data_IF_252824244938
#
_entry.id   IF_252824244938
#
_cell.length_a   1.000
_cell.length_b   1.000
_cell.length_c   1.000
_cell.angle_alpha   90.00
_cell.angle_beta   90.00
_cell.angle_gamma   90.00
#
_symmetry.space_group_name_H-M   'P 1'
#
loop_
_entity.id
_entity.type
_entity.pdbx_description
1 polymer ?
#
# COMPACT_ATOMS: atom_id res chain seq x y z
N UNK A 1 1.34 22.69 -1.34
CA UNK A 1 1.32 22.62 -2.40
C UNK A 1 2.17 23.40 -3.13
N UNK A 2 3.68 22.22 -3.70
CA UNK A 2 4.74 23.65 -4.49
C UNK A 2 4.87 23.58 -5.75
N UNK A 3 3.88 22.69 -6.54
CA UNK A 3 3.92 22.55 -8.17
C UNK A 3 2.70 23.34 -9.08
N UNK A 4 3.71 24.09 -9.71
CA UNK A 4 2.68 24.92 -10.83
C UNK A 4 1.59 23.80 -11.81
N UNK A 5 0.74 23.30 -11.90
CA UNK A 5 0.21 22.33 -12.38
C UNK A 5 0.18 23.19 -13.84
N UNK A 6 -0.03 24.38 -14.08
CA UNK A 6 0.07 24.83 -15.70
C UNK A 6 1.16 24.73 -16.03
N UNK A 7 2.56 23.98 -15.72
CA UNK A 7 3.34 23.81 -16.27
C UNK A 7 3.75 22.28 -16.61
N UNK A 8 2.43 21.92 -16.33
CA UNK A 8 2.66 20.31 -16.60
C UNK A 8 2.15 20.21 -17.94
N UNK A 9 2.62 19.01 -19.12
CA UNK A 9 2.58 19.28 -20.24
C UNK A 9 1.04 18.51 -20.34
N UNK A 10 0.67 18.34 -21.40
CA UNK A 10 -0.52 17.15 -22.19
C UNK A 10 -0.04 16.10 -21.81
N UNK A 11 -0.99 14.72 -21.38
CA UNK A 11 -0.45 13.30 -21.41
C UNK A 11 0.28 12.62 -22.74
N UNK A 12 -0.28 12.89 -23.55
CA UNK A 12 -0.11 13.05 -24.75
C UNK A 12 1.65 13.12 -25.29
N UNK A 13 2.16 14.11 -24.23
CA UNK A 13 3.29 14.39 -24.36
C UNK A 13 4.39 14.19 -23.77
N UNK A 14 3.69 12.76 -23.08
CA UNK A 14 4.72 11.78 -21.20
C UNK A 14 4.12 11.15 -21.92
N UNK A 15 5.09 9.95 -21.03
CA UNK A 15 4.61 8.64 -20.62
C UNK A 15 4.70 8.28 -18.80
N UNK A 16 3.79 9.37 -18.84
CA UNK A 16 2.58 9.31 -17.32
C UNK A 16 1.63 9.37 -17.14
N UNK A 17 0.73 8.23 -17.28
CA UNK A 17 -0.69 7.79 -17.08
C UNK A 17 -1.33 8.62 -16.11
N UNK A 18 -0.54 8.64 -14.49
CA UNK A 18 -1.54 8.97 -13.37
C UNK A 18 -0.50 9.93 -12.53
N UNK A 19 -1.52 11.37 -12.47
CA UNK A 19 -0.61 12.34 -11.58
C UNK A 19 -1.23 12.23 -10.41
N UNK A 20 -0.45 12.02 -8.68
CA UNK A 20 -1.08 12.12 -7.58
C UNK A 20 -1.16 13.17 -7.14
N UNK A 21 -2.07 13.78 -6.40
CA UNK A 21 -2.52 15.21 -5.95
C UNK A 21 -2.43 15.24 -4.36
N UNK A 22 -1.38 15.08 -3.66
CA UNK A 22 -1.80 15.35 -2.12
C UNK A 22 -1.88 16.56 -1.52
N UNK A 23 -3.18 16.16 -0.53
CA UNK A 23 -3.62 17.25 0.16
C UNK A 23 -3.80 17.16 1.91
N UNK A 24 -3.80 18.22 2.61
CA UNK A 24 -4.15 18.16 3.81
C UNK A 24 -5.58 17.96 3.73
N UNK A 25 -6.53 18.04 4.92
CA UNK A 25 -7.65 18.46 5.01
C UNK A 25 -8.29 19.84 4.78
N UNK A 26 -7.68 20.64 4.87
CA UNK A 26 -7.96 21.87 4.80
C UNK A 26 -7.82 22.39 3.37
N UNK A 27 -6.96 22.02 3.09
CA UNK A 27 -6.66 22.22 1.12
C UNK A 27 -7.20 21.54 0.50
N UNK A 28 -8.21 20.18 0.76
CA UNK A 28 -9.10 19.51 -0.43
C UNK A 28 -9.78 20.13 -1.67
N UNK A 29 -10.24 21.39 -1.44
CA UNK A 29 -10.98 22.15 -2.41
C UNK A 29 -9.91 22.82 -3.43
N UNK A 30 -8.81 23.44 -3.19
CA UNK A 30 -7.47 23.84 -3.99
C UNK A 30 -7.07 22.45 -5.01
N UNK A 31 -6.93 21.61 -3.98
CA UNK A 31 -6.61 20.17 -4.30
C UNK A 31 -7.54 19.69 -6.01
N UNK A 32 -8.42 20.02 -5.54
CA UNK A 32 -9.85 19.20 -6.45
C UNK A 32 -9.70 20.16 -7.58
N UNK A 33 -9.07 21.55 -7.54
CA UNK A 33 -9.31 22.21 -8.63
C UNK A 33 -7.78 21.90 -9.43
N UNK A 34 -7.02 21.56 -8.98
CA UNK A 34 -5.39 21.11 -9.66
C UNK A 34 -5.83 19.77 -9.95
N UNK A 35 -6.67 18.49 -9.47
CA UNK A 35 -6.61 17.68 -10.10
C UNK A 35 -7.77 17.87 -11.51
N UNK A 36 -8.79 18.25 -11.38
CA UNK A 36 -10.16 18.71 -12.50
C UNK A 36 -9.15 19.35 -13.93
N UNK A 37 -7.82 20.51 -13.10
CA UNK A 37 -6.77 21.11 -14.53
C UNK A 37 -5.99 19.79 -15.16
N UNK A 38 -5.28 18.93 -14.04
CA UNK A 38 -4.71 17.51 -14.56
C UNK A 38 -5.65 16.65 -15.49
N UNK A 39 -6.77 16.63 -15.09
CA UNK A 39 -7.80 15.44 -15.88
C UNK A 39 -8.15 16.25 -17.45
N UNK A 40 -8.04 17.11 -17.39
CA UNK A 40 -8.45 18.06 -18.78
C UNK A 40 -7.28 17.89 -19.22
N UNK A 41 -5.82 17.75 -18.99
CA UNK A 41 -4.55 17.35 -19.96
C UNK A 41 -4.41 16.39 -19.98
N UNK A 42 -5.38 14.75 -19.75
CA UNK A 42 -5.50 13.78 -20.01
C UNK A 42 -5.35 12.62 -19.10
N UNK A 43 -4.56 12.83 -18.07
CA UNK A 43 -4.06 12.11 -17.16
C UNK A 43 -5.37 11.53 -16.40
N UNK A 44 -4.92 10.11 -15.85
CA UNK A 44 -5.82 9.76 -14.50
C UNK A 44 -5.63 10.52 -13.31
N UNK A 45 -6.11 10.61 -12.32
CA UNK A 45 -5.95 11.78 -11.02
C UNK A 45 -5.93 10.94 -10.05
N UNK A 46 -5.18 10.93 -9.09
CA UNK A 46 -5.52 10.07 -7.50
C UNK A 46 -5.24 11.88 -6.84
N UNK A 47 -6.58 11.95 -5.86
CA UNK A 47 -6.41 12.67 -4.87
C UNK A 47 -6.39 11.58 -3.59
N UNK A 48 -5.25 12.53 -3.43
CA UNK A 48 -4.09 11.68 -1.67
C UNK A 48 -4.32 12.66 -0.66
N UNK A 49 -5.15 12.19 0.43
CA UNK A 49 -5.53 12.76 1.57
C UNK A 49 -4.30 12.18 2.44
N UNK A 50 -3.65 13.27 2.96
CA UNK A 50 -1.92 12.96 3.60
C UNK A 50 -2.53 13.16 5.06
N UNK A 51 -1.72 12.47 6.01
CA UNK A 51 -2.07 12.98 7.60
C UNK A 51 -3.20 12.80 8.04
N UNK A 52 -3.76 11.72 7.80
CA UNK A 52 -5.34 10.74 8.48
C UNK A 52 -5.69 10.76 9.18
N UNK A 53 -4.63 10.55 10.26
CA UNK A 53 -4.44 10.05 11.61
C UNK A 53 -4.58 11.30 12.58
N UNK A 54 -4.87 12.67 11.63
CA UNK A 54 -5.16 13.96 12.50
C UNK A 54 -6.54 14.06 11.80
N UNK A 55 -7.03 13.48 10.85
CA UNK A 55 -8.40 13.64 10.55
C UNK A 55 -9.72 12.95 11.41
N UNK A 56 -10.72 13.58 11.80
CA UNK A 56 -11.57 13.35 12.57
C UNK A 56 -12.83 12.36 12.16
N UNK A 57 -13.58 11.68 12.40
CA UNK A 57 -14.21 10.69 11.92
C UNK A 57 -15.67 11.47 11.25
N UNK A 58 -15.80 12.71 12.13
CA UNK A 58 -16.54 14.14 11.65
C UNK A 58 -16.11 14.55 10.21
N UNK A 59 -15.09 15.00 10.28
CA UNK A 59 -14.13 15.63 9.10
C UNK A 59 -14.31 14.50 8.11
N UNK A 60 -14.12 13.58 8.09
CA UNK A 60 -13.97 12.13 6.60
C UNK A 60 -15.67 12.47 6.36
N UNK A 61 -16.60 12.89 7.54
CA UNK A 61 -17.79 12.64 6.74
C UNK A 61 -18.23 13.74 5.78
N UNK A 62 -17.56 15.06 5.97
CA UNK A 62 -18.04 16.23 5.87
C UNK A 62 -16.63 16.15 4.37
N UNK A 63 -15.69 15.74 4.53
CA UNK A 63 -15.06 15.24 2.98
C UNK A 63 -15.46 14.18 2.43
N UNK A 64 -16.40 13.29 2.64
CA UNK A 64 -16.99 13.02 1.79
C UNK A 64 -18.18 13.09 1.09
N UNK A 65 -18.92 14.20 1.70
CA UNK A 65 -20.01 14.81 0.99
C UNK A 65 -19.17 15.78 0.08
N UNK A 66 -18.13 16.39 0.38
CA UNK A 66 -17.53 17.29 -0.82
C UNK A 66 -17.37 16.82 -2.21
N UNK A 67 -16.78 15.58 -1.97
CA UNK A 67 -16.35 14.56 -2.90
C UNK A 67 -17.51 14.15 -3.69
N UNK A 68 -18.59 13.35 -3.35
CA UNK A 68 -20.10 13.00 -3.84
C UNK A 68 -20.12 13.79 -5.21
N UNK A 69 -20.25 15.01 -5.46
CA UNK A 69 -20.46 15.74 -6.39
C UNK A 69 -19.12 16.15 -7.29
N UNK A 70 -17.89 15.16 -6.87
CA UNK A 70 -16.74 15.24 -7.96
C UNK A 70 -16.73 13.73 -8.46
N UNK A 71 -16.65 14.00 -10.15
CA UNK A 71 -16.84 12.22 -11.05
C UNK A 71 -15.19 12.19 -12.10
N UNK A 72 -14.78 12.94 -11.81
CA UNK A 72 -13.23 13.29 -12.12
C UNK A 72 -12.31 12.22 -12.31
N UNK A 73 -12.69 12.20 -10.99
CA UNK A 73 -11.35 11.37 -9.82
C UNK A 73 -11.23 10.00 -10.25
N UNK A 74 -10.37 9.55 -10.33
CA UNK A 74 -10.11 7.99 -11.17
C UNK A 74 -9.56 7.28 -9.55
N UNK A 75 -8.59 7.83 -8.92
CA UNK A 75 -8.27 7.58 -7.24
C UNK A 75 -8.90 8.43 -6.24
N UNK A 76 -9.16 7.65 -5.15
CA UNK A 76 -9.02 8.61 -3.94
C UNK A 76 -7.96 7.67 -2.59
N UNK A 77 -7.11 7.94 -2.77
CA UNK A 77 -6.08 7.50 -1.33
C UNK A 77 -6.26 8.13 -0.26
N UNK A 78 -5.93 7.65 0.98
CA UNK A 78 -5.33 7.86 2.12
C UNK A 78 -4.17 7.61 2.44
N UNK A 79 -3.31 8.60 3.19
CA UNK A 79 -2.36 8.06 3.90
C UNK A 79 -1.92 8.25 5.10
N UNK A 80 -1.58 7.41 5.77
CA UNK A 80 -1.19 7.42 7.55
C UNK A 80 0.18 7.47 7.56
N UNK A 81 0.59 9.30 7.25
CA UNK A 81 1.82 9.73 6.77
C UNK A 81 2.67 9.44 8.51
N UNK A 82 2.11 9.45 9.45
CA UNK A 82 2.49 8.93 10.67
C UNK A 82 2.87 8.16 11.09
N UNK A 83 1.93 7.05 10.74
CA UNK A 83 1.91 5.18 10.84
C UNK A 83 1.68 5.14 12.29
N UNK A 84 0.41 6.11 12.29
CA UNK A 84 0.01 5.79 13.44
C UNK A 84 -1.86 5.27 13.68
N UNK A 85 -2.01 4.71 12.58
CA UNK A 85 -4.09 4.48 12.39
C UNK A 85 -3.66 3.09 13.39
N UNK A 86 -4.94 2.92 13.29
CA UNK A 86 -5.11 1.58 14.13
C UNK A 86 -5.86 1.03 12.89
N UNK A 87 -6.01 -0.36 13.08
CA UNK A 87 -6.72 -1.40 11.83
C UNK A 87 -8.51 -1.01 11.98
N UNK A 88 -8.87 -0.66 13.10
CA UNK A 88 -10.22 -0.11 13.54
C UNK A 88 -10.47 0.86 12.64
N UNK A 89 -9.53 1.89 12.99
CA UNK A 89 -10.05 3.93 12.23
C UNK A 89 -9.44 2.97 10.79
N UNK A 90 -8.67 2.59 10.29
CA UNK A 90 -8.58 1.85 8.65
C UNK A 90 -9.62 1.71 8.48
N UNK A 91 -10.54 0.71 8.96
CA UNK A 91 -12.06 -0.08 8.65
C UNK A 91 -13.00 0.87 8.44
N UNK A 92 -12.83 1.88 9.66
CA UNK A 92 -13.48 3.15 9.02
C UNK A 92 -13.76 3.93 8.45
N UNK A 93 -12.43 4.36 7.99
CA UNK A 93 -12.48 5.34 7.05
C UNK A 93 -12.48 4.68 5.03
N UNK A 94 -11.59 3.47 4.97
CA UNK A 94 -11.90 2.69 3.95
C UNK A 94 -13.87 2.39 3.53
N UNK A 95 -14.34 1.89 4.45
CA UNK A 95 -15.90 1.86 4.58
C UNK A 95 -16.57 2.79 4.18
N UNK A 96 -16.21 4.30 5.24
CA UNK A 96 -17.19 5.28 4.49
C UNK A 96 -17.25 5.58 3.27
N UNK A 97 -15.64 5.42 2.30
CA UNK A 97 -15.49 5.94 1.35
C UNK A 97 -16.20 5.00 0.02
N UNK A 98 -15.63 3.63 0.36
CA UNK A 98 -15.90 2.78 -0.74
C UNK A 98 -17.68 2.47 -1.29
N UNK A 99 -18.15 2.94 -0.32
CA UNK A 99 -19.61 3.02 -0.59
C UNK A 99 -19.78 4.69 -1.57
N UNK A 100 -19.38 5.33 -1.07
CA UNK A 100 -19.61 6.70 -2.15
C UNK A 100 -19.53 6.49 -3.57
N UNK A 101 -18.71 6.36 -4.28
CA UNK A 101 -18.78 5.83 -6.10
C UNK A 101 -18.04 4.62 -6.20
N UNK A 102 -18.89 3.72 -6.87
CA UNK A 102 -18.28 2.54 -7.24
C UNK A 102 -17.61 2.76 -8.54
N UNK A 103 -17.00 3.68 -9.36
CA UNK A 103 -16.15 4.23 -10.66
C UNK A 103 -14.75 5.25 -9.42
N UNK A 104 -14.89 5.61 -8.43
CA UNK A 104 -13.41 5.66 -7.86
C UNK A 104 -12.72 4.79 -7.00
N UNK A 105 -11.80 4.13 -7.38
CA UNK A 105 -10.29 3.18 -6.84
C UNK A 105 -9.97 3.81 -5.27
N UNK A 106 -10.20 3.20 -4.12
CA UNK A 106 -9.82 3.51 -3.11
C UNK A 106 -8.30 3.18 -2.48
N UNK A 107 -7.41 3.96 -2.73
CA UNK A 107 -6.30 3.74 -2.27
C UNK A 107 -5.76 3.81 -0.93
N UNK A 108 -4.58 3.08 -0.22
CA UNK A 108 -3.91 3.12 0.86
C UNK A 108 -2.36 3.10 1.06
N UNK A 109 -2.16 3.80 1.56
CA UNK A 109 -0.36 4.04 1.79
C UNK A 109 -0.14 4.29 3.66
N UNK A 110 0.33 3.25 3.94
CA UNK A 110 0.82 3.15 5.58
C UNK A 110 2.07 3.44 5.65
N UNK A 111 2.26 4.04 6.72
CA UNK A 111 3.90 4.14 7.63
C UNK A 111 4.18 3.20 8.87
N UNK A 112 5.28 2.16 8.79
CA UNK A 112 5.59 1.70 9.82
C UNK A 112 5.49 2.09 11.10
N UNK A 113 5.79 2.99 11.72
CA UNK A 113 6.04 3.84 12.91
C UNK A 113 5.65 2.91 14.43
N UNK A 114 3.97 2.08 14.30
CA UNK A 114 3.97 1.55 15.14
C UNK A 114 4.14 0.45 14.64
N UNK A 115 4.97 -0.07 14.10
CA UNK A 115 4.64 -1.64 13.60
C UNK A 115 2.95 -2.27 12.77
N UNK A 116 2.60 -1.79 12.43
CA UNK A 116 1.18 -1.65 11.71
C UNK A 116 1.26 -1.87 10.59
N UNK A 117 1.74 -1.29 9.88
CA UNK A 117 1.66 -1.14 8.35
C UNK A 117 1.10 -1.92 7.53
N UNK A 118 1.48 -3.46 7.86
CA UNK A 118 0.74 -4.85 7.59
C UNK A 118 -0.68 -4.89 7.55
N UNK A 119 -1.23 -4.91 9.19
CA UNK A 119 -2.37 -5.27 10.07
C UNK A 119 -3.01 -4.40 9.27
N UNK A 120 -2.93 -2.75 8.95
CA UNK A 120 -3.59 -1.51 8.55
C UNK A 120 -3.98 -1.86 6.91
N UNK A 121 -3.01 -2.11 6.35
CA UNK A 121 -2.73 -2.84 5.23
C UNK A 121 -3.93 -3.49 4.48
N UNK A 122 -3.63 -5.13 5.43
CA UNK A 122 -4.99 -5.80 5.35
C UNK A 122 -6.34 -5.61 5.87
N UNK A 123 -6.25 -4.75 6.73
CA UNK A 123 -7.53 -4.15 6.69
C UNK A 123 -7.97 -3.50 5.96
N UNK A 124 -7.72 -2.39 5.41
CA UNK A 124 -7.81 -1.81 4.43
C UNK A 124 -8.33 -2.79 3.00
N UNK A 125 -7.46 -3.86 2.52
CA UNK A 125 -7.86 -4.95 1.41
C UNK A 125 -9.41 -5.29 1.55
N UNK A 126 -9.54 -5.63 2.97
CA UNK A 126 -10.25 -6.45 3.42
C UNK A 126 -11.96 -5.49 3.68
N UNK A 127 -11.74 -4.37 3.41
CA UNK A 127 -12.75 -3.67 3.38
C UNK A 127 -13.11 -2.70 2.31
N UNK A 128 -12.03 -3.19 1.10
CA UNK A 128 -12.24 -2.77 0.04
C UNK A 128 -11.95 -1.86 -0.97
N UNK A 129 -10.15 -1.51 -0.23
CA UNK A 129 -9.17 -0.30 -0.72
C UNK A 129 -8.84 -1.56 -1.92
N UNK A 130 -8.74 -0.94 -3.31
CA UNK A 130 -8.69 -1.68 -4.61
C UNK A 130 -6.98 -1.26 -4.64
N UNK A 131 -5.94 -0.27 -4.02
CA UNK A 131 -4.93 0.00 -4.32
C UNK A 131 -4.11 0.09 -2.92
N UNK A 132 -3.09 -0.69 -2.97
CA UNK A 132 -1.98 -0.48 -1.60
C UNK A 132 -0.51 -0.20 -2.08
N UNK A 133 0.06 0.93 -1.24
CA UNK A 133 1.63 1.11 -1.51
C UNK A 133 2.82 0.59 -0.61
N UNK A 134 3.51 0.09 -1.28
CA UNK A 134 4.69 -0.88 -0.41
C UNK A 134 6.06 -0.41 -1.23
N UNK A 135 7.05 -0.26 -0.25
CA UNK A 135 8.50 -0.41 -1.03
C UNK A 135 9.41 -1.52 -0.57
N UNK A 136 10.38 -1.56 -1.23
CA UNK A 136 11.28 -2.88 -0.84
C UNK A 136 11.53 -3.00 0.18
N UNK A 137 11.35 -4.10 1.52
CA UNK A 137 12.06 -4.21 2.92
C UNK A 137 11.64 -2.84 3.66
N UNK A 138 10.37 -2.24 2.98
CA UNK A 138 9.75 -1.03 4.06
C UNK A 138 10.64 0.40 3.86
N UNK A 139 11.30 0.30 2.77
CA UNK A 139 12.43 1.69 2.93
C UNK A 139 11.55 2.68 3.16
N UNK A 140 11.82 4.11 3.94
CA UNK A 140 10.71 5.30 4.25
C UNK A 140 11.07 5.54 5.00
N UNK A 141 10.76 7.14 5.26
CA UNK A 141 10.59 7.80 6.57
C UNK A 141 10.47 7.51 7.94
N UNK A 142 11.20 7.49 9.11
CA UNK A 142 10.86 6.99 10.13
C UNK A 142 10.92 5.61 10.59
N UNK A 143 9.77 4.67 10.92
CA UNK A 143 9.68 3.40 11.05
C UNK A 143 9.43 2.96 9.34
N UNK A 144 9.65 3.32 8.46
CA UNK A 144 9.57 3.01 7.26
C UNK A 144 8.13 2.88 6.77
N UNK A 145 8.21 2.40 5.56
CA UNK A 145 6.70 1.74 5.04
C UNK A 145 5.83 0.61 4.93
N UNK A 146 4.76 0.17 4.60
CA UNK A 146 4.61 -1.33 4.20
C UNK A 146 5.72 -1.90 3.46
N UNK A 147 6.48 -3.19 4.17
CA UNK A 147 7.02 -3.99 3.40
C UNK A 147 6.01 -4.82 1.92
N UNK A 148 6.99 -4.79 0.51
CA UNK A 148 6.17 -4.88 -0.26
C UNK A 148 6.11 -6.30 -0.55
N UNK A 149 7.16 -7.09 -0.24
CA UNK A 149 7.75 -8.33 -0.58
C UNK A 149 6.73 -9.34 0.64
N UNK A 150 6.24 -8.72 1.91
CA UNK A 150 5.38 -9.17 2.64
C UNK A 150 3.78 -9.23 2.32
N UNK A 151 3.35 -7.82 2.06
CA UNK A 151 2.10 -8.04 1.31
C UNK A 151 1.77 -8.55 -0.22
N UNK A 152 2.90 -8.73 -0.43
CA UNK A 152 2.57 -9.49 -1.65
C UNK A 152 2.84 -11.20 -1.75
N UNK A 153 3.69 -11.68 -1.08
CA UNK A 153 3.77 -13.04 -0.21
C UNK A 153 1.84 -12.96 0.26
N UNK A 154 1.77 -12.04 1.39
CA UNK A 154 0.21 -12.24 1.91
C UNK A 154 -0.58 -12.48 0.84
N UNK A 155 -0.68 -11.62 -0.03
CA UNK A 155 -1.75 -11.79 -1.40
C UNK A 155 -1.92 -13.04 -1.83
N UNK A 156 -0.61 -13.10 -2.20
CA UNK A 156 -0.51 -14.75 -3.20
C UNK A 156 -0.67 -16.28 -2.30
N UNK A 157 -0.80 -15.61 -0.98
CA UNK A 157 -1.28 -17.36 0.13
C UNK A 157 -2.39 -16.80 0.37
N UNK A 158 -3.28 -16.29 0.30
CA UNK A 158 -4.26 -16.15 0.10
C UNK A 158 -5.22 -16.02 -1.15
N UNK A 159 -4.87 -16.49 -1.96
CA UNK A 159 -5.24 -17.37 -3.64
C UNK A 159 -6.10 -16.10 -4.00
N UNK A 160 -6.25 -15.05 -3.19
CA UNK A 160 -6.98 -13.82 -3.76
C UNK A 160 -7.12 -12.86 -5.23
N UNK A 161 -5.53 -13.30 -5.64
CA UNK A 161 -5.13 -12.25 -6.51
C UNK A 161 -3.78 -13.19 -7.02
N UNK A 162 -3.99 -12.68 -8.59
CA UNK A 162 -2.95 -13.35 -9.52
C UNK A 162 -1.39 -12.43 -8.76
N UNK A 163 -0.47 -12.73 -8.29
CA UNK A 163 0.46 -12.69 -8.20
C UNK A 163 1.62 -12.87 -8.94
N UNK A 164 2.40 -11.66 -9.48
CA UNK A 164 3.69 -11.71 -10.21
C UNK A 164 4.35 -12.93 -9.42
N UNK A 165 5.57 -13.40 -10.13
CA UNK A 165 6.25 -14.44 -9.65
C UNK A 165 7.29 -13.69 -9.19
N UNK A 166 6.87 -14.00 -7.89
CA UNK A 166 7.21 -13.66 -5.91
C UNK A 166 9.24 -14.61 -6.28
N UNK A 167 9.41 -15.02 -6.99
CA UNK A 167 10.50 -16.05 -6.97
C UNK A 167 11.59 -14.89 -7.67
N UNK A 168 10.86 -13.67 -8.58
CA UNK A 168 11.92 -12.72 -8.78
C UNK A 168 11.88 -11.75 -8.42
N UNK A 169 10.90 -11.16 -7.37
CA UNK A 169 10.44 -10.52 -6.10
C UNK A 169 11.49 -11.06 -5.23
N UNK A 170 11.87 -11.75 -4.67
CA UNK A 170 12.97 -12.48 -3.82
C UNK A 170 14.77 -12.31 -4.09
N UNK A 171 14.54 -12.71 -5.59
CA UNK A 171 16.42 -12.68 -6.29
C UNK A 171 16.42 -11.07 -6.39
N UNK A 172 15.23 -10.42 -6.52
CA UNK A 172 15.82 -8.77 -6.23
C UNK A 172 16.24 -8.21 -5.21
N UNK A 173 15.39 -8.71 -4.14
CA UNK A 173 16.04 -8.21 -2.17
C UNK A 173 17.34 -9.23 -2.02
N UNK A 174 17.77 -10.23 -2.74
CA UNK A 174 19.19 -10.60 -2.44
C UNK A 174 20.10 -9.89 -2.75
N UNK A 175 19.53 -9.13 -4.07
CA UNK A 175 21.09 -8.21 -4.62
C UNK A 175 20.66 -6.83 -3.90
N UNK A 176 19.51 -6.23 -3.72
CA UNK A 176 19.14 -4.76 -2.78
C UNK A 176 19.61 -5.03 -1.46
N UNK A 177 19.37 -5.97 -0.79
CA UNK A 177 19.64 -5.95 0.90
C UNK A 177 20.80 -6.44 0.68
N UNK A 178 21.97 -4.98 1.15
CA UNK A 178 23.17 -5.40 1.51
C UNK A 178 22.93 -5.15 3.38
N UNK A 179 22.68 -5.17 4.01
CA UNK A 179 22.51 -5.07 5.25
C UNK A 179 21.84 -6.61 5.92
N UNK A 180 22.98 -7.10 6.82
CA UNK A 180 22.91 -8.95 7.09
C UNK A 180 21.71 -8.68 8.29
N UNK A 181 21.08 -7.75 9.21
CA UNK A 181 19.91 -7.96 9.71
C UNK A 181 18.41 -7.43 8.81
N UNK A 182 18.69 -6.36 7.79
CA UNK A 182 17.41 -7.05 7.01
C UNK A 182 17.42 -8.08 6.50
N UNK A 183 18.31 -9.03 6.14
CA UNK A 183 17.99 -10.44 5.02
C UNK A 183 17.27 -11.03 5.89
N UNK A 184 18.27 -11.33 7.44
CA UNK A 184 18.04 -11.96 8.66
C UNK A 184 16.27 -11.74 8.76
N UNK A 185 15.75 -10.74 8.96
CA UNK A 185 14.24 -10.22 9.08
C UNK A 185 13.26 -10.46 7.98
N UNK A 186 13.92 -9.98 7.20
CA UNK A 186 12.90 -10.46 6.10
C UNK A 186 12.69 -12.45 5.71
N UNK A 187 14.03 -12.84 5.89
CA UNK A 187 14.03 -14.32 5.91
C UNK A 187 12.75 -14.78 7.24
N UNK A 188 13.10 -14.58 8.41
CA UNK A 188 12.27 -14.70 9.98
C UNK A 188 11.20 -14.26 9.28
N UNK A 189 10.70 -13.47 8.65
CA UNK A 189 9.17 -12.97 7.98
C UNK A 189 8.66 -13.98 7.31
N UNK A 190 9.57 -14.45 6.13
CA UNK A 190 8.91 -15.34 5.09
C UNK A 190 8.93 -16.49 5.90
N UNK A 191 9.17 -17.03 6.84
CA UNK A 191 9.10 -17.75 8.05
C UNK A 191 7.96 -18.34 8.66
N UNK A 192 7.82 -17.06 8.81
CA UNK A 192 6.37 -16.73 10.20
C UNK A 192 4.95 -16.71 9.04
N UNK A 193 5.07 -16.04 7.77
CA UNK A 193 4.09 -16.09 6.55
C UNK A 193 3.82 -17.33 6.46
N UNK A 194 5.08 -18.25 6.35
CA UNK A 194 5.07 -19.70 5.81
C UNK A 194 4.67 -20.97 6.64
N UNK A 195 4.32 -19.87 8.44
CA UNK A 195 4.11 -20.74 9.55
C UNK A 195 5.02 -22.21 9.51
N UNK A 196 6.31 -21.61 9.50
CA UNK A 196 7.85 -22.62 9.37
C UNK A 196 8.05 -22.58 10.63
N UNK A 197 8.57 -23.41 11.59
CA UNK A 197 8.98 -23.94 12.83
C UNK A 197 10.30 -22.99 12.95
N UNK A 198 11.40 -21.75 13.80
CA UNK A 198 12.02 -21.77 13.90
C UNK A 198 13.38 -22.39 13.84
N UNK A 199 13.38 -23.76 14.12
CA UNK A 199 14.33 -24.93 14.13
C UNK A 199 14.42 -25.00 12.36
N UNK A 200 13.69 -24.94 11.54
CA UNK A 200 13.93 -24.92 10.05
C UNK A 200 14.52 -23.82 9.83
N UNK A 201 14.35 -22.52 10.15
CA UNK A 201 15.29 -21.85 9.82
C UNK A 201 16.53 -21.89 9.81
N UNK A 202 17.11 -21.61 11.19
CA UNK A 202 18.75 -21.92 11.74
C UNK A 202 19.23 -23.29 10.44
N UNK A 203 18.38 -24.35 10.51
CA UNK A 203 18.76 -24.85 9.24
C UNK A 203 19.38 -24.36 8.03
N UNK A 204 18.49 -23.42 7.55
CA UNK A 204 18.28 -22.63 6.24
C UNK A 204 18.99 -21.72 6.21
N UNK A 205 19.60 -21.06 7.24
CA UNK A 205 19.82 -19.32 7.55
C UNK A 205 20.97 -18.52 6.50
N UNK A 206 22.04 -20.10 6.55
CA UNK A 206 23.18 -19.30 4.91
C UNK A 206 22.57 -19.31 4.02
N UNK A 207 21.68 -19.70 3.32
CA UNK A 207 20.45 -19.38 2.42
C UNK A 207 20.34 -18.15 1.90
N UNK A 208 20.25 -17.82 0.08
CA UNK A 208 19.76 -16.91 -0.11
C UNK A 208 18.22 -16.64 0.35
N UNK A 209 17.68 -15.20 0.32
CA UNK A 209 16.36 -15.00 0.70
C UNK A 209 15.13 -15.92 -0.56
N UNK A 210 15.56 -15.80 -1.81
CA UNK A 210 14.88 -16.89 -2.97
C UNK A 210 14.86 -18.07 -2.71
N UNK A 211 16.29 -18.44 -2.18
CA UNK A 211 16.24 -19.75 -1.81
C UNK A 211 15.72 -20.31 -1.21
N UNK A 212 15.18 -19.69 0.28
CA UNK A 212 14.54 -19.97 1.44
C UNK A 212 12.72 -19.80 0.82
N UNK A 213 12.60 -18.82 0.38
CA UNK A 213 11.08 -18.55 -0.53
C UNK A 213 10.67 -20.26 -1.29
N UNK A 214 11.62 -20.25 -2.31
CA UNK A 214 11.89 -21.59 -3.17
C UNK A 214 11.61 -23.12 -2.69
N UNK A 215 12.81 -23.13 -1.14
CA UNK A 215 12.68 -24.41 -0.55
C UNK A 215 10.90 -24.86 0.23
N UNK A 216 10.86 -23.33 0.88
CA UNK A 216 9.68 -23.36 1.89
C UNK A 216 8.29 -23.48 1.05
N UNK A 217 7.88 -22.41 0.03
CA UNK A 217 6.97 -22.45 -0.31
C UNK A 217 6.11 -23.85 -0.87
N UNK A 218 7.17 -24.85 -1.50
CA UNK A 218 6.90 -26.72 -1.94
C UNK A 218 6.33 -27.15 -1.11
N UNK A 219 6.52 -27.06 0.61
CA UNK A 219 6.10 -27.49 1.72
C UNK A 219 4.57 -26.92 2.32
N UNK A 220 4.14 -26.08 1.77
CA UNK A 220 3.29 -25.18 2.14
C UNK A 220 2.16 -24.83 1.60
N UNK A 221 2.24 -24.34 -0.07
CA UNK A 221 1.52 -24.54 -0.70
C UNK A 221 0.42 -25.69 -1.22
N UNK A 222 0.68 -26.70 -0.58
CA UNK A 222 -0.34 -27.91 -0.61
C UNK A 222 -0.87 -28.18 0.51
N UNK A 223 -0.41 -27.91 1.64
CA UNK A 223 -1.00 -27.52 2.64
C UNK A 223 -2.13 -26.57 2.75
N UNK A 224 -3.53 -26.81 2.85
CA UNK A 224 -4.67 -25.84 3.53
C UNK A 224 -4.27 -24.86 4.40
N UNK A 225 -3.96 -23.64 4.03
CA UNK A 225 -3.70 -22.65 5.42
C UNK A 225 -5.02 -22.55 6.30
N UNK A 226 -4.73 -22.64 7.50
CA UNK A 226 -5.96 -22.89 9.00
C UNK A 226 -5.79 -21.76 9.22
N UNK A 227 -5.91 -20.54 7.95
CA UNK A 227 -7.05 -19.41 8.55
C UNK A 227 -8.13 -19.48 9.05
N UNK A 228 -9.45 -18.78 9.71
CA UNK A 228 -10.76 -18.87 9.76
C UNK A 228 -10.94 -17.92 8.86
#
# INVERSE_FOLDING_TARGET
MRYDVDRLPPSSETDIDLVRVCSYEEQIDMALEKCRKIKELGYEVSLNIICTSYISVESFVKIRERLLTEDFLDFLCFADSYGALTPDYVKKIVTLFRNMNPNIMIGFHTHDNMSMSMANTITAIENGADIVDGTYTGVGRGGGNLRLELITLYLALNKKYDVFNLTDLFKYLDVYITDENRKKRTKEAICGMLNVHPYRLEEIKEKSISDIFEELRVLDFDKKRRYP
#
